data_IF_880272774488
#
_entry.id   IF_880272774488
#
_cell.length_a   1.000
_cell.length_b   1.000
_cell.length_c   1.000
_cell.angle_alpha   90.00
_cell.angle_beta   90.00
_cell.angle_gamma   90.00
#
_symmetry.space_group_name_H-M   'P 1'
#
loop_
_entity.id
_entity.type
_entity.pdbx_description
1 polymer ?
#
# COMPACT_ATOMS: atom_id res chain seq x y z
N UNK A 1 0.51 11.27 14.27
CA UNK A 1 1.18 10.26 13.08
C UNK A 1 0.75 11.21 11.76
N UNK A 2 1.48 10.87 10.67
CA UNK A 2 0.09 11.35 9.61
C UNK A 2 0.70 10.50 8.16
N UNK A 3 0.17 10.05 7.32
CA UNK A 3 0.16 9.19 6.20
C UNK A 3 -0.21 10.09 4.90
N UNK A 4 1.05 10.14 4.46
CA UNK A 4 1.34 11.02 3.00
C UNK A 4 0.92 10.37 1.94
N UNK A 5 -0.13 10.29 1.62
CA UNK A 5 -0.53 9.48 0.48
C UNK A 5 -0.13 9.98 -0.96
N UNK A 6 0.76 9.18 -1.86
CA UNK A 6 0.53 9.51 -3.21
C UNK A 6 0.32 8.94 -4.28
N UNK A 7 0.32 9.26 -5.73
CA UNK A 7 -0.50 8.67 -6.54
C UNK A 7 1.02 8.51 -7.87
N UNK A 8 1.50 9.14 -7.47
CA UNK A 8 2.89 9.13 -8.59
C UNK A 8 4.19 10.09 -8.03
N UNK A 9 5.34 9.93 -8.97
CA UNK A 9 6.91 10.78 -8.54
C UNK A 9 6.61 12.28 -7.82
N UNK A 10 5.70 12.67 -8.78
CA UNK A 10 5.69 14.36 -8.51
C UNK A 10 5.09 14.40 -7.11
N UNK A 11 3.87 14.01 -6.68
CA UNK A 11 3.15 13.98 -5.68
C UNK A 11 4.64 13.43 -4.81
N UNK A 12 4.91 12.26 -4.62
CA UNK A 12 6.38 11.71 -3.58
C UNK A 12 7.21 13.58 -3.69
N UNK A 13 7.57 14.18 -4.52
CA UNK A 13 8.69 15.31 -4.41
C UNK A 13 8.17 16.07 -3.49
N UNK A 14 7.07 16.42 -3.05
CA UNK A 14 6.21 17.19 -1.89
C UNK A 14 6.20 16.94 -0.43
N UNK A 15 6.92 15.53 -0.55
CA UNK A 15 6.79 15.02 0.75
C UNK A 15 7.86 16.05 1.64
N UNK A 16 7.44 15.96 3.12
CA UNK A 16 7.74 17.16 3.92
C UNK A 16 8.97 16.01 5.41
N UNK A 17 9.65 16.43 5.62
CA UNK A 17 10.68 15.50 5.69
C UNK A 17 10.53 15.07 7.40
N UNK A 18 9.18 15.67 7.81
CA UNK A 18 8.64 15.60 9.68
C UNK A 18 7.72 14.39 9.17
N UNK A 19 7.23 13.71 8.02
CA UNK A 19 6.36 12.88 7.77
C UNK A 19 7.09 11.71 7.74
N UNK A 20 6.38 10.80 8.67
CA UNK A 20 7.35 8.87 8.47
C UNK A 20 6.34 8.13 7.88
N UNK A 21 5.41 8.37 7.26
CA UNK A 21 4.78 7.26 6.71
C UNK A 21 4.47 7.23 5.16
N UNK A 22 4.61 7.15 4.02
CA UNK A 22 4.09 7.57 2.52
C UNK A 22 3.53 6.21 2.04
N UNK A 23 2.30 6.72 2.03
CA UNK A 23 1.02 5.65 1.24
C UNK A 23 1.37 5.72 0.06
N UNK A 24 1.78 4.41 -1.05
CA UNK A 24 1.53 4.31 -2.04
C UNK A 24 -0.04 3.89 -2.20
N UNK A 25 -1.33 4.67 -3.14
CA UNK A 25 -2.52 4.22 -3.33
C UNK A 25 -2.46 4.10 -4.77
N UNK A 26 -2.19 2.55 -5.14
CA UNK A 26 -2.07 1.94 -6.56
C UNK A 26 -3.86 2.28 -6.88
N UNK A 27 -4.87 3.13 -6.24
CA UNK A 27 -6.51 3.25 -7.44
C UNK A 27 -5.91 4.43 -8.19
N UNK A 28 -6.16 4.20 -9.05
CA UNK A 28 -6.70 5.69 -10.08
C UNK A 28 -7.89 6.29 -9.19
N UNK A 29 -8.19 7.58 -9.04
CA UNK A 29 -9.24 8.37 -8.56
C UNK A 29 -9.74 8.91 -9.47
N UNK A 30 -9.34 8.80 -10.85
CA UNK A 30 -10.18 9.19 -12.09
C UNK A 30 -11.18 8.03 -12.76
N UNK A 31 -10.40 6.75 -12.49
CA UNK A 31 -10.55 5.58 -13.87
C UNK A 31 -11.39 4.35 -12.62
N UNK A 32 -11.08 4.48 -11.57
CA UNK A 32 -10.91 3.16 -10.27
C UNK A 32 -10.18 2.08 -10.73
N UNK A 33 -9.05 1.92 -11.34
CA UNK A 33 -8.29 1.45 -12.02
C UNK A 33 -7.43 0.69 -10.83
N UNK A 34 -7.00 -0.08 -10.65
CA UNK A 34 -6.32 -0.88 -9.89
C UNK A 34 -5.06 -1.15 -9.98
N UNK A 35 -3.67 -1.14 -9.78
CA UNK A 35 -2.49 -1.10 -10.64
C UNK A 35 -1.25 -1.08 -9.03
N UNK A 36 -0.89 -2.34 -9.12
CA UNK A 36 -0.10 -2.62 -7.83
C UNK A 36 1.77 -2.85 -7.97
N UNK A 37 1.67 -2.89 -10.00
CA UNK A 37 2.95 -1.95 -10.32
C UNK A 37 3.38 -0.77 -9.79
N UNK A 38 2.46 0.54 -9.75
CA UNK A 38 2.49 2.11 -9.14
C UNK A 38 3.24 1.85 -7.72
N UNK A 39 3.07 1.32 -6.62
CA UNK A 39 3.78 0.44 -5.38
C UNK A 39 5.08 0.10 -6.07
N UNK A 40 5.36 -1.14 -6.83
CA UNK A 40 6.59 -1.41 -7.27
C UNK A 40 7.53 -0.13 -8.10
N UNK A 41 6.77 0.57 -8.66
CA UNK A 41 7.78 2.15 -9.59
C UNK A 41 8.27 2.66 -8.60
N UNK A 42 7.16 3.05 -7.77
CA UNK A 42 7.91 4.06 -6.32
C UNK A 42 8.83 3.94 -5.22
N UNK A 43 8.66 2.54 -4.74
CA UNK A 43 9.29 2.23 -3.89
C UNK A 43 10.73 2.75 -3.77
N UNK A 44 11.48 2.82 -5.26
CA UNK A 44 12.89 3.18 -5.78
C UNK A 44 13.22 4.75 -5.20
N UNK A 45 11.82 5.19 -5.24
CA UNK A 45 12.27 6.69 -5.01
C UNK A 45 11.84 7.08 -3.91
N UNK A 46 11.49 6.74 -2.74
CA UNK A 46 11.01 6.47 -1.83
C UNK A 46 11.94 7.21 -0.83
N UNK A 47 12.12 8.53 -0.27
CA UNK A 47 12.81 9.59 0.91
C UNK A 47 13.20 8.58 1.94
N UNK A 48 14.70 8.88 2.42
CA UNK A 48 15.05 8.30 3.11
C UNK A 48 14.68 8.23 4.54
N UNK A 49 14.13 7.39 5.56
CA UNK A 49 14.30 7.24 6.89
C UNK A 49 12.27 6.89 6.67
N UNK A 50 11.64 7.40 5.86
CA UNK A 50 10.17 7.09 5.57
C UNK A 50 9.92 5.68 5.75
N UNK A 51 8.87 5.44 6.33
CA UNK A 51 8.12 3.87 6.39
C UNK A 51 7.14 3.66 5.19
N UNK A 52 7.56 2.81 4.20
CA UNK A 52 6.66 2.99 3.26
C UNK A 52 5.43 2.29 3.36
N UNK A 53 4.04 2.61 2.93
CA UNK A 53 2.79 1.68 2.87
C UNK A 53 2.51 1.62 1.48
N UNK A 54 2.06 0.40 1.23
CA UNK A 54 1.00 0.19 -0.03
C UNK A 54 -0.79 0.18 0.29
N UNK A 55 -1.05 0.89 -0.88
CA UNK A 55 -2.53 0.38 -0.11
C UNK A 55 -3.41 0.74 -2.09
N UNK A 56 -4.98 -0.63 -1.53
CA UNK A 56 -5.48 -0.57 -2.37
C UNK A 56 -4.82 -1.50 -3.36
N UNK A 57 -5.76 -3.01 -3.76
CA UNK A 57 -5.54 -3.95 -4.76
C UNK A 57 -4.83 -5.14 -4.10
N UNK A 58 -4.71 -5.07 -2.91
CA UNK A 58 -3.91 -6.12 -1.58
C UNK A 58 -5.48 -6.95 -1.71
N UNK A 59 -5.01 -8.49 -2.29
CA UNK A 59 -6.09 -9.33 -2.01
C UNK A 59 -5.34 -10.64 -1.89
N UNK A 60 -4.35 -10.88 -2.15
CA UNK A 60 -3.77 -11.66 -2.31
C UNK A 60 -2.54 -12.57 -1.10
N UNK A 61 -2.09 -13.46 -0.80
CA UNK A 61 -1.00 -13.44 -0.01
C UNK A 61 -0.01 -13.05 -0.73
N UNK A 62 0.33 -13.57 -2.09
CA UNK A 62 1.19 -13.72 -2.85
C UNK A 62 1.65 -11.73 -3.26
N UNK A 63 0.58 -10.95 -3.78
CA UNK A 63 0.51 -9.77 -4.14
C UNK A 63 1.31 -8.93 -3.15
N UNK A 64 0.68 -9.77 -1.49
CA UNK A 64 1.66 -9.15 -0.54
C UNK A 64 3.20 -9.11 -0.99
N UNK A 65 3.29 -10.50 -0.83
CA UNK A 65 4.70 -10.96 -0.93
C UNK A 65 5.98 -10.26 -1.82
N UNK A 66 5.03 -10.02 -3.06
CA UNK A 66 5.85 -9.40 -3.80
C UNK A 66 6.31 -7.83 -3.31
N UNK A 67 5.14 -7.18 -2.50
CA UNK A 67 5.10 -5.64 -2.39
C UNK A 67 6.42 -6.14 -1.42
N UNK A 68 6.64 -6.67 -0.49
CA UNK A 68 7.00 -7.24 1.06
C UNK A 68 8.44 -7.49 0.21
N UNK A 69 9.04 -7.97 -0.60
CA UNK A 69 9.98 -8.04 -1.28
C UNK A 69 10.69 -7.35 -2.06
N UNK A 70 9.51 -6.17 -2.13
CA UNK A 70 10.29 -4.80 -3.32
C UNK A 70 10.86 -4.15 -1.38
N UNK A 71 10.61 -4.35 -1.05
CA UNK A 71 10.88 -3.21 0.19
C UNK A 71 9.35 -2.88 1.38
N UNK A 72 8.45 -2.87 1.00
CA UNK A 72 7.23 -2.36 1.71
C UNK A 72 7.27 -3.64 2.98
N UNK A 73 6.65 -2.75 4.41
CA UNK A 73 6.64 -3.44 5.35
C UNK A 73 5.11 -3.28 6.04
N UNK A 74 4.30 -2.03 5.43
CA UNK A 74 2.78 -1.94 5.80
C UNK A 74 2.19 -1.95 5.09
N UNK A 75 0.83 -2.18 5.21
CA UNK A 75 -0.27 -2.54 3.82
C UNK A 75 -1.72 -2.46 4.94
N UNK A 76 -2.28 -1.17 3.97
CA UNK A 76 -3.39 -0.48 4.26
C UNK A 76 -4.52 -1.18 3.57
N UNK A 77 -5.58 -2.14 4.49
CA UNK A 77 -6.14 -3.14 3.39
C UNK A 77 -7.88 -2.59 4.31
N UNK A 78 -9.02 -3.31 3.42
CA UNK A 78 -10.21 -3.26 4.08
C UNK A 78 -11.08 -3.49 3.25
N UNK A 79 -11.44 -3.14 1.52
CA UNK A 79 -12.36 -3.75 0.55
C UNK A 79 -12.55 -5.03 0.42
N UNK A 80 -11.22 -5.99 0.70
CA UNK A 80 -11.07 -7.17 0.73
C UNK A 80 -11.59 -8.00 1.61
N UNK A 81 -11.62 -7.30 2.71
CA UNK A 81 -12.47 -7.93 4.11
C UNK A 81 -13.90 -7.28 4.13
N UNK A 82 -14.02 -6.63 3.82
CA UNK A 82 -15.24 -5.92 4.15
C UNK A 82 -16.12 -6.29 3.53
N UNK A 83 -16.27 -7.14 2.14
CA UNK A 83 -17.02 -8.04 1.27
C UNK A 83 -17.62 -9.00 2.53
N UNK A 84 -16.88 -9.63 2.89
CA UNK A 84 -17.10 -10.72 3.72
C UNK A 84 -17.99 -10.73 5.09
N UNK A 85 -18.72 -11.96 5.24
CA UNK A 85 -19.34 -11.49 6.71
C UNK A 85 -18.88 -11.73 7.51
N UNK A 86 -17.27 -12.07 7.57
CA UNK A 86 -17.04 -11.76 9.08
C UNK A 86 -15.60 -11.21 8.63
N UNK A 87 -15.26 -10.08 8.43
CA UNK A 87 -14.18 -9.08 8.08
C UNK A 87 -12.66 -10.40 8.79
N UNK A 88 -12.97 -10.05 10.32
CA UNK A 88 -12.01 -10.28 11.63
C UNK A 88 -11.62 -11.97 11.11
N UNK A 89 -12.27 -12.31 10.66
CA UNK A 89 -12.18 -14.25 10.42
C UNK A 89 -11.38 -13.91 8.91
N UNK A 90 -11.74 -13.19 8.11
CA UNK A 90 -11.11 -13.22 6.33
C UNK A 90 -9.87 -12.51 6.92
N UNK A 91 -9.40 -11.49 7.77
CA UNK A 91 -8.28 -11.33 7.44
C UNK A 91 -7.05 -11.52 8.38
N UNK A 92 -7.85 -12.40 9.49
CA UNK A 92 -6.91 -13.88 10.44
C UNK A 92 -6.60 -15.04 9.26
N UNK A 93 -7.53 -15.38 8.32
CA UNK A 93 -6.88 -16.25 7.12
C UNK A 93 -5.45 -15.84 6.20
N UNK A 94 -6.20 -14.29 6.08
CA UNK A 94 -5.23 -13.73 5.05
C UNK A 94 -3.45 -13.64 5.94
N UNK A 95 -3.30 -13.27 7.30
CA UNK A 95 -2.15 -13.27 8.02
C UNK A 95 -1.47 -14.43 8.40
N UNK A 96 -2.61 -15.62 8.60
CA UNK A 96 -1.66 -16.80 8.37
C UNK A 96 -1.14 -17.40 7.05
N UNK A 97 -1.59 -16.95 5.99
CA UNK A 97 -1.01 -17.27 4.31
C UNK A 97 0.71 -16.47 4.24
N UNK A 98 0.95 -15.45 5.65
CA UNK A 98 1.89 -14.57 5.38
C UNK A 98 2.68 -14.73 5.67
#
# INVERSE_FOLDING_TARGET
NVLFEVHDARELEKHHPAIKYVGVNNRDLKTFQVDTRRSLELIQQMPLGVVPVSESGLSTPGEIGKLSAAGYRLFLMGEAFMKEKDPGAACNLLMEKL
#
